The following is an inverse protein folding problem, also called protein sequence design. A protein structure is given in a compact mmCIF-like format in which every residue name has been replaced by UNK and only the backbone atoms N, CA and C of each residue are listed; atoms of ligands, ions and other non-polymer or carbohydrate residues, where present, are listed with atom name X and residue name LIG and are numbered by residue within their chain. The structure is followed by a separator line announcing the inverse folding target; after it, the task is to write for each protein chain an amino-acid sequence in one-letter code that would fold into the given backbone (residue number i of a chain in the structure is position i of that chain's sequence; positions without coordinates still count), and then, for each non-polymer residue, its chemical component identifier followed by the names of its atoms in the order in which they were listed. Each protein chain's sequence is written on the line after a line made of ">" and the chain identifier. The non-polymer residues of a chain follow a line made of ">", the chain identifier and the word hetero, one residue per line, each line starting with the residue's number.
data_IF_933122808167
#
_entry.id   IF_933122808167
#
_cell.length_a   1.000
_cell.length_b   1.000
_cell.length_c   1.000
_cell.angle_alpha   90.00
_cell.angle_beta   90.00
_cell.angle_gamma   90.00
#
_symmetry.space_group_name_H-M   'P 1'
#
loop_
_entity.id
_entity.type
_entity.pdbx_description
1 polymer ?
#
# COMPACT_ATOMS: atom_id res chain seq x y z
N UNK A 1 9.77 -28.80 -18.33
CA UNK A 1 9.25 -28.75 -19.21
C UNK A 1 9.53 -28.27 -20.67
N UNK A 2 9.02 -28.92 -21.40
CA UNK A 2 10.06 -28.74 -23.18
C UNK A 2 8.76 -27.51 -23.78
N UNK A 3 9.73 -26.15 -23.47
CA UNK A 3 8.61 -25.48 -24.40
C UNK A 3 8.77 -25.61 -26.07
N UNK A 4 9.86 -25.71 -26.73
CA UNK A 4 9.52 -26.33 -27.85
C UNK A 4 8.83 -27.32 -28.57
N UNK A 5 8.40 -28.03 -27.83
CA UNK A 5 7.29 -29.20 -27.90
C UNK A 5 5.50 -28.28 -28.16
N UNK A 6 5.91 -27.41 -26.83
CA UNK A 6 4.14 -26.45 -26.77
C UNK A 6 3.98 -26.07 -27.51
N UNK A 7 5.13 -25.22 -28.26
CA UNK A 7 5.22 -23.76 -28.98
C UNK A 7 4.71 -24.38 -30.81
N UNK A 8 4.92 -25.47 -30.74
CA UNK A 8 4.12 -25.90 -32.12
C UNK A 8 2.87 -26.64 -32.09
N UNK A 9 2.18 -26.87 -30.90
CA UNK A 9 1.11 -26.92 -30.45
C UNK A 9 0.02 -25.77 -30.93
N UNK A 10 -0.84 -25.51 -31.51
CA UNK A 10 -1.79 -24.61 -31.44
C UNK A 10 -2.68 -24.65 -30.29
N UNK A 11 -2.21 -24.16 -29.32
CA UNK A 11 -3.60 -23.85 -28.17
C UNK A 11 -4.77 -23.62 -28.40
N UNK A 12 -4.73 -23.00 -29.65
CA UNK A 12 -6.78 -22.51 -30.15
C UNK A 12 -7.37 -23.88 -30.81
N UNK A 13 -6.77 -24.72 -30.89
CA UNK A 13 -7.10 -26.22 -31.81
C UNK A 13 -8.15 -27.05 -30.44
N UNK A 14 -7.00 -26.89 -29.31
CA UNK A 14 -7.73 -27.25 -28.13
C UNK A 14 -9.19 -26.81 -27.65
N UNK A 15 -9.41 -25.80 -27.84
CA UNK A 15 -10.99 -25.12 -27.66
C UNK A 15 -12.48 -26.16 -28.57
N UNK A 16 -11.30 -26.07 -29.83
CA UNK A 16 -12.31 -26.41 -30.55
C UNK A 16 -12.31 -28.29 -30.50
N UNK A 17 -11.05 -28.51 -30.15
CA UNK A 17 -11.20 -29.96 -30.00
C UNK A 17 -12.07 -30.38 -28.67
N UNK A 18 -12.08 -29.53 -27.41
CA UNK A 18 -13.46 -29.91 -26.49
C UNK A 18 -14.63 -29.52 -27.00
N UNK A 19 -15.48 -28.55 -28.50
CA UNK A 19 -16.51 -28.61 -28.47
C UNK A 19 -17.33 -29.75 -29.51
N UNK A 20 -15.36 -30.52 -30.21
CA UNK A 20 -15.50 -31.53 -31.00
C UNK A 20 -16.36 -32.69 -30.25
N UNK A 21 -15.47 -32.67 -28.84
CA UNK A 21 -15.67 -34.26 -28.13
C UNK A 21 -17.05 -34.26 -27.69
N UNK A 22 -17.94 -32.99 -27.01
CA UNK A 22 -18.78 -32.70 -26.36
C UNK A 22 -20.05 -33.15 -27.15
N UNK A 23 -19.88 -31.87 -28.66
CA UNK A 23 -21.27 -32.33 -29.43
C UNK A 23 -20.96 -33.58 -30.24
N UNK A 24 -19.99 -34.24 -30.62
CA UNK A 24 -19.56 -34.84 -31.15
C UNK A 24 -20.30 -35.28 -32.86
N UNK A 25 -20.44 -33.69 -33.11
CA UNK A 25 -20.47 -33.34 -34.51
C UNK A 25 -19.87 -32.21 -34.93
N UNK A 26 -19.28 -32.23 -36.10
CA UNK A 26 -19.02 -30.65 -36.87
C UNK A 26 -19.63 -30.09 -36.76
N UNK A 27 -20.80 -30.14 -37.38
CA UNK A 27 -21.59 -28.75 -38.06
C UNK A 27 -22.35 -28.52 -36.49
N UNK A 28 -22.36 -29.16 -35.03
CA UNK A 28 -22.72 -28.62 -33.79
C UNK A 28 -21.58 -28.07 -33.47
N UNK A 29 -20.26 -28.91 -33.36
CA UNK A 29 -19.06 -27.85 -33.32
C UNK A 29 -18.89 -26.60 -33.53
N UNK A 30 -18.97 -26.39 -34.89
CA UNK A 30 -18.69 -25.07 -35.65
C UNK A 30 -19.97 -23.99 -34.98
N UNK A 31 -21.46 -24.63 -35.59
CA UNK A 31 -22.38 -23.46 -34.71
C UNK A 31 -21.70 -22.99 -33.38
N UNK A 32 -21.76 -23.85 -32.35
CA UNK A 32 -21.17 -23.27 -30.97
C UNK A 32 -19.88 -22.62 -31.42
N UNK A 33 -19.14 -22.81 -31.86
CA UNK A 33 -17.85 -22.21 -31.89
C UNK A 33 -17.66 -20.59 -32.78
N UNK A 34 -18.94 -20.42 -33.43
CA UNK A 34 -19.43 -19.58 -34.30
C UNK A 34 -18.68 -19.58 -35.49
N UNK A 35 -18.21 -20.83 -35.74
CA UNK A 35 -17.43 -20.71 -37.01
C UNK A 35 -18.46 -21.34 -38.13
N UNK A 36 -17.71 -21.61 -39.22
CA UNK A 36 -18.44 -22.36 -40.39
C UNK A 36 -17.73 -23.80 -40.61
N UNK A 37 -18.69 -24.62 -40.59
CA UNK A 37 -18.49 -26.13 -40.91
C UNK A 37 -17.57 -26.43 -41.73
N UNK A 38 -16.84 -26.06 -42.78
CA UNK A 38 -16.03 -26.43 -43.48
C UNK A 38 -14.29 -25.29 -42.89
N UNK A 39 -14.30 -24.05 -41.95
CA UNK A 39 -13.27 -23.98 -41.16
C UNK A 39 -13.55 -25.12 -39.91
N UNK A 40 -14.23 -25.64 -39.36
CA UNK A 40 -14.19 -26.75 -38.47
C UNK A 40 -13.91 -28.37 -38.68
N UNK A 41 -13.78 -28.59 -39.87
CA UNK A 41 -13.78 -29.76 -40.96
C UNK A 41 -11.99 -29.63 -41.00
N UNK A 42 -11.80 -27.99 -41.23
CA UNK A 42 -10.20 -28.15 -41.36
C UNK A 42 -9.19 -27.67 -39.78
N UNK A 43 -9.90 -27.56 -39.00
CA UNK A 43 -9.21 -27.55 -37.39
C UNK A 43 -9.57 -29.14 -37.34
N UNK A 44 -10.57 -29.63 -37.62
CA UNK A 44 -10.21 -30.93 -37.11
C UNK A 44 -9.16 -32.03 -37.95
N UNK A 45 -8.50 -31.28 -39.30
CA UNK A 45 -7.71 -32.18 -39.59
C UNK A 45 -6.20 -31.55 -39.14
N UNK A 46 -6.14 -30.78 -38.62
CA UNK A 46 -5.05 -30.09 -38.06
C UNK A 46 -4.60 -30.74 -36.78
N UNK A 47 -5.81 -30.68 -36.09
CA UNK A 47 -5.84 -31.72 -34.66
C UNK A 47 -5.06 -32.91 -34.61
N UNK A 48 -5.54 -33.67 -35.61
CA UNK A 48 -5.17 -34.72 -36.44
C UNK A 48 -4.09 -35.33 -36.41
N UNK A 49 -3.29 -34.09 -37.19
CA UNK A 49 -1.71 -33.83 -37.52
C UNK A 49 -1.16 -33.43 -36.55
N UNK A 50 -1.46 -32.73 -35.35
CA UNK A 50 -1.04 -32.48 -34.35
C UNK A 50 -0.66 -33.27 -33.18
N UNK A 51 -2.13 -34.56 -33.16
CA UNK A 51 -1.61 -35.22 -32.19
C UNK A 51 -1.72 -36.48 -32.85
N UNK A 52 -0.91 -36.69 -33.92
CA UNK A 52 -1.19 -37.83 -34.64
C UNK A 52 -2.01 -39.09 -34.10
N UNK A 53 -3.15 -38.62 -34.49
CA UNK A 53 -4.29 -39.54 -33.72
C UNK A 53 -5.46 -38.84 -34.96
N UNK A 54 -6.44 -40.20 -35.52
CA UNK A 54 -7.99 -39.85 -36.06
C UNK A 54 -8.67 -39.29 -35.31
N UNK A 55 -8.79 -39.08 -34.33
CA UNK A 55 -9.53 -38.94 -32.91
C UNK A 55 -10.91 -38.98 -32.97
N UNK A 56 -11.62 -39.26 -34.42
CA UNK A 56 -12.77 -39.69 -33.79
C UNK A 56 -13.23 -40.37 -35.27
N UNK A 57 -13.95 -41.34 -35.06
CA UNK A 57 -14.12 -42.48 -36.13
C UNK A 57 -15.88 -41.97 -36.76
N UNK A 58 -16.02 -42.70 -37.59
CA UNK A 58 -17.81 -42.35 -38.08
C UNK A 58 -18.51 -43.51 -37.79
N UNK A 59 -19.40 -43.85 -36.96
CA UNK A 59 -20.44 -44.64 -37.68
C UNK A 59 -22.07 -44.00 -37.52
N UNK A 60 -22.50 -44.01 -39.01
CA UNK A 60 -23.48 -43.29 -39.66
C UNK A 60 -23.09 -41.61 -39.63
N UNK A 61 -23.89 -41.28 -38.96
CA UNK A 61 -23.40 -39.46 -38.56
C UNK A 61 -23.15 -39.41 -38.01
N UNK A 62 -22.75 -40.26 -36.56
CA UNK A 62 -22.35 -40.05 -35.66
C UNK A 62 -20.58 -39.91 -35.47
N UNK A 63 -19.65 -38.81 -34.86
CA UNK A 63 -18.45 -38.63 -34.51
C UNK A 63 -17.98 -39.70 -33.18
N UNK A 64 -17.20 -40.66 -33.19
CA UNK A 64 -17.48 -41.50 -32.04
C UNK A 64 -15.99 -41.46 -31.87
N UNK A 65 -15.41 -41.06 -30.59
CA UNK A 65 -14.21 -40.69 -30.03
C UNK A 65 -12.92 -41.79 -29.85
N UNK A 66 -12.25 -42.11 -30.56
CA UNK A 66 -11.33 -42.97 -30.51
C UNK A 66 -10.90 -42.81 -28.81
N UNK A 67 -9.85 -43.60 -28.69
CA UNK A 67 -9.71 -43.76 -26.97
C UNK A 67 -8.64 -42.65 -26.38
N UNK A 68 -7.82 -42.32 -27.31
CA UNK A 68 -6.89 -40.72 -27.09
C UNK A 68 -7.80 -39.89 -26.85
N UNK A 69 -9.06 -39.39 -27.55
CA UNK A 69 -9.28 -38.65 -28.02
C UNK A 69 -10.43 -39.07 -26.42
N UNK A 70 -10.89 -39.92 -25.96
CA UNK A 70 -11.65 -40.39 -24.63
C UNK A 70 -11.11 -39.49 -23.56
N UNK A 71 -9.48 -40.00 -23.81
CA UNK A 71 -8.37 -39.65 -22.61
C UNK A 71 -8.27 -38.31 -22.19
N UNK A 72 -7.79 -37.85 -23.66
CA UNK A 72 -8.13 -35.89 -23.76
C UNK A 72 -9.12 -35.39 -23.14
N UNK A 73 -10.72 -36.02 -23.23
CA UNK A 73 -11.62 -35.63 -23.41
C UNK A 73 -12.04 -35.15 -21.33
N UNK A 74 -11.45 -36.69 -20.96
CA UNK A 74 -11.19 -36.64 -19.34
C UNK A 74 -10.52 -35.35 -18.93
N UNK A 75 -9.46 -34.70 -18.91
CA UNK A 75 -8.19 -34.37 -19.11
C UNK A 75 -8.17 -32.76 -19.24
N UNK A 76 -9.09 -32.34 -20.67
CA UNK A 76 -9.03 -30.81 -21.05
C UNK A 76 -9.82 -30.11 -20.50
N UNK A 77 -10.47 -30.67 -20.17
CA UNK A 77 -12.11 -29.01 -19.21
C UNK A 77 -11.10 -28.62 -18.25
N UNK A 78 -10.38 -29.34 -17.34
CA UNK A 78 -9.65 -28.91 -16.39
C UNK A 78 -8.87 -27.79 -16.60
N UNK A 79 -7.68 -28.44 -18.05
CA UNK A 79 -7.07 -27.59 -18.26
C UNK A 79 -7.00 -26.02 -18.72
N UNK A 80 -8.62 -26.12 -20.22
CA UNK A 80 -8.65 -25.23 -20.28
C UNK A 80 -9.55 -24.37 -19.28
N UNK A 81 -10.31 -24.96 -18.06
CA UNK A 81 -11.07 -23.88 -16.93
C UNK A 81 -9.56 -23.03 -16.84
N UNK A 82 -8.33 -24.26 -16.09
CA UNK A 82 -7.19 -23.22 -15.54
C UNK A 82 -6.57 -22.04 -16.28
N UNK A 83 -6.86 -21.92 -17.68
CA UNK A 83 -6.43 -21.22 -18.97
C UNK A 83 -7.66 -19.67 -18.87
N UNK A 84 -8.56 -20.15 -18.66
CA UNK A 84 -9.93 -19.49 -18.40
C UNK A 84 -9.42 -18.50 -17.18
N UNK A 85 -9.47 -19.10 -16.22
CA UNK A 85 -9.18 -18.24 -14.46
C UNK A 85 -7.78 -17.60 -14.46
N UNK A 86 -6.55 -17.94 -16.01
CA UNK A 86 -5.76 -16.86 -15.76
C UNK A 86 -6.05 -15.86 -16.69
N UNK A 87 -6.84 -16.20 -17.75
CA UNK A 87 -6.77 -14.61 -18.54
C UNK A 87 -8.16 -14.01 -18.13
N UNK A 88 -8.97 -14.61 -17.68
CA UNK A 88 -10.34 -13.85 -17.31
C UNK A 88 -10.03 -12.50 -16.00
N UNK A 89 -9.94 -11.74 -16.36
CA UNK A 89 -9.99 -11.03 -14.92
C UNK A 89 -11.08 -10.83 -14.24
N UNK A 90 -11.20 -11.48 -13.63
CA UNK A 90 -12.23 -11.50 -12.26
C UNK A 90 -12.69 -10.46 -11.66
N UNK A 91 -13.52 -9.96 -11.15
CA UNK A 91 -13.45 -9.00 -10.14
C UNK A 91 -12.64 -9.15 -8.89
N UNK A 92 -11.66 -8.33 -8.50
CA UNK A 92 -10.33 -8.54 -7.40
C UNK A 92 -11.65 -8.75 -6.21
N UNK A 93 -11.38 -9.92 -5.48
CA UNK A 93 -12.05 -10.30 -4.18
C UNK A 93 -10.47 -10.47 -3.16
N UNK A 94 -10.57 -8.66 -2.06
CA UNK A 94 -9.61 -9.02 -1.10
C UNK A 94 -9.58 -10.06 0.16
N UNK A 95 -10.77 -10.60 -0.06
CA UNK A 95 -10.76 -12.12 0.95
C UNK A 95 -10.49 -13.25 0.57
N UNK A 96 -9.55 -13.26 -0.98
CA UNK A 96 -9.30 -14.32 -1.56
C UNK A 96 -7.87 -13.77 -1.56
N UNK A 97 -7.21 -13.12 -1.45
CA UNK A 97 -6.11 -12.80 -1.93
C UNK A 97 -4.89 -13.14 -0.86
N UNK A 98 -3.59 -13.64 -1.51
CA UNK A 98 -2.32 -14.32 -0.36
C UNK A 98 -1.53 -13.56 -1.00
N UNK A 99 -0.87 -13.09 -0.03
CA UNK A 99 0.48 -12.54 -0.04
C UNK A 99 1.06 -11.24 0.56
N UNK A 100 2.32 -10.66 0.70
CA UNK A 100 2.83 -9.92 1.91
C UNK A 100 2.51 -8.44 1.10
N UNK A 101 2.60 -7.27 2.16
CA UNK A 101 2.26 -6.12 1.00
C UNK A 101 3.40 -5.24 2.16
N UNK A 102 4.20 -4.56 1.77
CA UNK A 102 5.44 -4.11 2.45
C UNK A 102 5.41 -2.05 2.11
N UNK A 103 4.90 -1.83 3.45
CA UNK A 103 4.68 -0.43 3.51
C UNK A 103 5.57 0.39 4.41
N UNK A 104 6.38 1.11 3.95
CA UNK A 104 7.77 2.29 4.73
C UNK A 104 6.91 3.31 5.25
N UNK A 105 6.64 3.60 6.29
CA UNK A 105 5.92 4.42 7.71
C UNK A 105 6.44 5.32 8.35
N UNK A 106 6.64 6.31 8.85
CA UNK A 106 7.38 7.09 10.21
C UNK A 106 6.54 6.66 11.17
N UNK A 107 7.02 6.06 12.20
CA UNK A 107 6.94 5.63 13.61
C UNK A 107 5.31 6.33 14.15
N UNK A 108 5.44 7.79 14.01
CA UNK A 108 4.44 8.43 14.41
C UNK A 108 3.07 8.51 13.71
N UNK A 109 3.08 7.96 12.39
CA UNK A 109 1.56 7.55 11.85
C UNK A 109 1.50 6.49 12.10
N UNK A 110 2.60 5.25 12.04
CA UNK A 110 2.35 3.60 12.24
C UNK A 110 1.69 3.33 13.29
N UNK A 111 1.99 3.99 14.55
CA UNK A 111 0.97 3.39 15.90
C UNK A 111 -0.33 3.55 15.91
N UNK A 112 -0.77 4.77 15.33
CA UNK A 112 -2.11 4.19 15.10
C UNK A 112 -2.81 3.97 13.59
N UNK A 113 -2.10 4.21 12.57
CA UNK A 113 -2.53 3.64 11.05
C UNK A 113 -2.40 2.04 10.87
N UNK A 114 -1.97 1.55 11.24
CA UNK A 114 -0.92 0.50 11.08
C UNK A 114 -1.77 -0.64 12.26
N UNK A 115 -2.39 -0.36 13.18
CA UNK A 115 -3.02 -0.67 14.38
C UNK A 115 -4.55 -0.91 13.70
N UNK A 116 -5.19 0.21 12.92
CA UNK A 116 -6.45 0.42 12.34
C UNK A 116 -6.36 -0.27 10.70
N UNK A 117 -5.63 -0.17 10.09
CA UNK A 117 -5.31 -0.90 8.99
C UNK A 117 -5.30 -2.24 9.08
N UNK A 118 -4.46 -2.60 9.89
CA UNK A 118 -4.19 -4.43 10.38
C UNK A 118 -5.49 -4.99 10.70
N UNK A 119 -7.21 -4.25 11.26
CA UNK A 119 -8.24 -4.60 11.84
C UNK A 119 -9.12 -4.75 10.57
N UNK A 120 -8.80 -3.71 9.63
CA UNK A 120 -9.43 -3.88 8.18
C UNK A 120 -8.78 -4.92 7.22
N UNK A 121 -7.38 -5.10 7.59
CA UNK A 121 -7.01 -6.55 6.29
C UNK A 121 -7.43 -7.80 7.31
N UNK A 122 -7.32 -7.58 8.52
CA UNK A 122 -7.74 -9.12 9.22
C UNK A 122 -9.04 -9.34 9.03
N UNK A 123 -10.06 -8.69 8.58
CA UNK A 123 -11.54 -8.96 8.23
C UNK A 123 -11.59 -9.23 6.99
N UNK A 124 -10.52 -8.21 6.52
CA UNK A 124 -11.34 -8.04 4.79
C UNK A 124 -10.45 -9.04 3.62
N UNK A 125 -9.42 -9.39 4.24
CA UNK A 125 -8.05 -9.43 3.58
C UNK A 125 -6.87 -10.73 4.13
N UNK A 126 -7.88 -11.71 4.78
CA UNK A 126 -7.34 -12.33 6.11
C UNK A 126 -5.85 -13.25 5.53
N UNK A 127 -5.52 -13.45 4.16
CA UNK A 127 -4.54 -13.97 3.44
C UNK A 127 -3.14 -12.84 3.55
N UNK A 128 -3.69 -12.01 3.81
CA UNK A 128 -2.50 -10.40 3.22
C UNK A 128 -1.57 -10.59 5.02
N UNK A 129 -0.60 -10.43 4.64
CA UNK A 129 0.81 -9.93 5.76
C UNK A 129 1.24 -8.60 5.43
N UNK A 130 0.96 -7.25 6.45
CA UNK A 130 1.10 -6.89 6.29
C UNK A 130 2.53 -6.61 6.96
N UNK A 131 4.15 -5.68 6.03
CA UNK A 131 5.50 -5.94 6.28
C UNK A 131 5.60 -4.24 6.57
N UNK A 132 5.55 -3.85 8.43
CA UNK A 132 6.19 -2.67 8.05
C UNK A 132 7.37 -1.98 8.52
N UNK A 133 7.63 -1.20 7.67
CA UNK A 133 9.42 -0.42 8.05
C UNK A 133 9.44 1.27 8.62
N UNK A 134 9.73 1.42 9.01
CA UNK A 134 10.25 3.07 9.13
C UNK A 134 11.24 3.59 9.38
N UNK A 135 11.99 2.86 8.26
CA UNK A 135 13.56 3.08 7.71
C UNK A 135 13.99 2.11 6.38
N UNK A 136 14.67 3.00 5.91
CA UNK A 136 14.69 2.54 4.27
C UNK A 136 16.47 2.55 4.01
N UNK A 137 16.69 0.88 3.39
CA UNK A 137 18.09 0.77 3.10
C UNK A 137 18.41 1.47 1.65
N UNK A 138 17.87 2.07 0.91
CA UNK A 138 18.38 3.03 -0.48
C UNK A 138 17.39 4.14 -0.34
N UNK A 139 17.05 4.93 -1.50
CA UNK A 139 15.59 5.63 -1.56
C UNK A 139 14.91 4.84 -1.38
N UNK A 140 13.70 5.54 -0.41
CA UNK A 140 11.89 5.22 -1.37
C UNK A 140 11.28 4.81 -2.82
N UNK A 141 12.35 5.96 -3.49
CA UNK A 141 11.68 5.40 -4.64
C UNK A 141 12.26 4.57 -5.46
N UNK A 142 13.49 4.38 -5.04
CA UNK A 142 14.69 3.19 -5.99
C UNK A 142 13.29 1.95 -5.29
N UNK A 143 13.30 1.51 -3.96
CA UNK A 143 13.17 0.50 -3.20
C UNK A 143 11.17 0.34 -3.97
N UNK A 144 10.65 1.21 -4.22
CA UNK A 144 9.37 1.15 -4.58
C UNK A 144 9.39 0.77 -6.29
N UNK A 145 10.33 0.87 -6.46
CA UNK A 145 10.82 0.78 -8.60
C UNK A 145 10.69 -0.76 -8.42
N UNK A 146 12.12 -0.86 -7.46
CA UNK A 146 11.80 -2.51 -7.71
C UNK A 146 11.27 -3.47 -6.89
N UNK A 147 10.28 -2.78 -6.28
CA UNK A 147 9.00 -3.73 -5.65
C UNK A 147 9.61 -4.44 -3.91
N UNK A 148 10.25 -3.81 -3.41
CA UNK A 148 11.10 -3.57 -1.86
C UNK A 148 9.54 -3.64 -0.95
N UNK A 149 9.26 -2.45 -1.53
CA UNK A 149 7.86 -1.47 -1.10
C UNK A 149 6.93 -1.64 -2.06
N UNK A 150 5.76 -1.71 -1.33
CA UNK A 150 4.69 -1.73 -2.38
C UNK A 150 3.96 -0.12 -2.03
N UNK A 151 4.39 0.36 -0.53
CA UNK A 151 3.54 1.39 -0.25
C UNK A 151 4.83 2.25 0.40
N UNK A 152 4.69 3.77 0.49
CA UNK A 152 5.47 4.53 1.48
C UNK A 152 4.60 5.86 1.64
N UNK A 153 4.79 5.96 3.33
CA UNK A 153 4.07 7.19 3.79
C UNK A 153 4.82 7.98 3.96
N UNK A 154 5.23 9.45 3.69
CA UNK A 154 6.47 10.08 3.42
C UNK A 154 5.84 11.97 3.52
N UNK A 155 6.56 12.71 3.65
CA UNK A 155 6.23 13.89 3.38
C UNK A 155 6.40 14.27 1.86
N UNK A 156 5.43 15.03 1.40
CA UNK A 156 5.66 15.44 -0.24
C UNK A 156 7.02 16.35 -0.44
N UNK A 157 7.50 15.66 -1.64
CA UNK A 157 8.30 16.13 -1.93
C UNK A 157 9.27 16.24 -3.54
N UNK A 158 9.97 16.77 -3.87
CA UNK A 158 9.88 16.37 -5.52
C UNK A 158 10.09 15.11 -5.57
N UNK A 159 9.42 14.57 -6.40
CA UNK A 159 10.03 12.79 -7.43
C UNK A 159 9.84 12.62 -8.44
N UNK A 160 10.12 11.50 -8.85
CA UNK A 160 10.15 10.82 -10.21
C UNK A 160 8.64 10.71 -10.66
N UNK A 161 8.74 11.04 -11.93
CA UNK A 161 7.09 10.46 -12.89
C UNK A 161 7.51 9.37 -12.97
N UNK A 162 7.67 8.63 -12.36
CA UNK A 162 6.77 6.81 -11.85
C UNK A 162 6.24 6.76 -10.74
N UNK A 163 6.39 7.96 -9.33
CA UNK A 163 5.46 7.42 -8.23
C UNK A 163 4.35 8.14 -8.35
N UNK A 164 2.96 7.52 -7.92
CA UNK A 164 2.30 8.26 -8.21
C UNK A 164 1.90 8.66 -6.25
N UNK A 165 1.51 10.22 -6.20
CA UNK A 165 1.17 10.47 -5.11
C UNK A 165 -0.27 10.80 -4.58
N UNK A 166 -0.54 10.47 -3.45
CA UNK A 166 -2.03 10.96 -3.08
C UNK A 166 -1.79 11.36 -1.72
N UNK A 167 -2.60 13.08 -1.52
CA UNK A 167 -2.70 13.17 -0.14
C UNK A 167 -3.14 12.94 1.07
N UNK A 168 -2.69 12.80 2.07
CA UNK A 168 -3.32 12.18 2.99
C UNK A 168 -3.98 13.16 4.16
N UNK A 169 -3.06 14.04 4.45
CA UNK A 169 -2.98 14.52 5.66
C UNK A 169 -1.95 15.85 5.50
N UNK A 170 -2.50 16.95 6.63
CA UNK A 170 -1.87 18.44 6.43
C UNK A 170 -1.41 18.78 7.76
N UNK A 171 -0.10 18.13 8.33
CA UNK A 171 -0.38 18.67 9.63
C UNK A 171 0.89 20.31 9.97
N UNK A 172 0.48 20.72 11.01
CA UNK A 172 0.84 21.71 11.36
C UNK A 172 1.97 21.04 12.79
N UNK A 173 3.11 22.06 13.38
CA UNK A 173 4.20 21.58 14.19
C UNK A 173 3.37 22.04 15.60
N UNK A 174 4.05 21.40 16.71
CA UNK A 174 3.15 21.66 17.73
C UNK A 174 4.51 21.42 18.88
N UNK A 175 4.44 22.56 20.18
CA UNK A 175 5.98 22.45 21.37
C UNK A 175 4.82 21.33 22.25
N UNK A 176 5.86 20.37 22.38
CA UNK A 176 5.38 18.96 23.25
C UNK A 176 6.10 19.10 24.56
N UNK A 177 5.93 18.77 25.90
CA UNK A 177 5.69 19.39 26.92
C UNK A 177 5.52 18.05 28.05
N UNK A 178 5.99 17.54 29.11
CA UNK A 178 5.71 17.11 30.16
C UNK A 178 4.21 18.16 30.17
N UNK A 179 3.26 17.30 31.59
CA UNK A 179 2.13 18.41 32.09
C UNK A 179 2.70 19.15 33.02
N UNK A 180 3.44 18.72 33.73
CA UNK A 180 3.95 19.78 34.84
C UNK A 180 5.28 20.32 34.50
N UNK A 181 5.51 20.92 33.55
CA UNK A 181 6.34 21.81 32.92
C UNK A 181 6.26 23.20 32.92
N UNK A 182 6.68 23.83 33.62
CA UNK A 182 6.80 25.29 33.58
C UNK A 182 6.36 26.04 33.12
N UNK A 183 5.99 25.62 31.34
CA UNK A 183 5.20 26.58 30.40
C UNK A 183 3.74 26.12 30.40
N UNK A 184 3.65 24.89 30.91
CA UNK A 184 2.07 24.06 30.72
C UNK A 184 1.18 24.72 30.73
N UNK A 185 1.41 25.71 31.85
CA UNK A 185 -0.10 26.35 32.25
C UNK A 185 -0.27 28.29 31.77
N UNK A 186 0.34 28.13 30.25
CA UNK A 186 0.52 29.22 29.62
C UNK A 186 -0.68 28.69 28.70
N UNK A 187 -1.27 29.50 28.39
CA UNK A 187 -2.15 29.66 26.87
C UNK A 187 -1.56 29.09 25.66
N UNK A 188 -0.14 30.20 25.29
CA UNK A 188 0.95 30.32 24.50
C UNK A 188 2.21 30.77 24.33
N UNK A 189 3.26 30.34 23.73
CA UNK A 189 4.54 30.26 24.36
C UNK A 189 5.38 30.90 22.90
N UNK A 190 5.92 31.82 23.18
CA UNK A 190 7.24 32.59 22.75
C UNK A 190 8.62 31.46 22.20
N UNK A 191 9.10 32.12 21.55
CA UNK A 191 10.35 31.53 20.60
C UNK A 191 11.38 31.93 21.82
N UNK A 192 11.14 32.91 22.33
CA UNK A 192 12.48 33.12 23.67
C UNK A 192 12.58 32.42 24.57
N UNK A 193 11.33 32.35 25.16
CA UNK A 193 10.61 30.97 26.26
C UNK A 193 10.91 29.70 26.61
N UNK A 194 10.55 29.46 24.80
CA UNK A 194 10.98 27.78 24.68
C UNK A 194 12.68 27.42 24.59
N UNK A 195 13.11 28.41 23.89
CA UNK A 195 14.56 28.54 23.84
C UNK A 195 15.56 28.46 25.11
N UNK A 196 14.98 28.51 26.46
CA UNK A 196 15.19 28.57 27.50
C UNK A 196 15.73 27.40 28.24
N UNK A 197 14.56 26.44 27.03
CA UNK A 197 14.82 24.78 27.67
C UNK A 197 15.92 23.94 26.47
N UNK A 198 16.49 22.44 27.16
CA UNK A 198 16.90 22.39 25.93
C UNK A 198 15.53 20.88 25.02
N UNK A 199 15.82 20.69 23.80
CA UNK A 199 14.93 19.94 23.40
C UNK A 199 15.66 18.63 23.04
N UNK A 200 14.47 17.43 23.26
CA UNK A 200 14.45 16.32 22.26
C UNK A 200 14.23 16.84 20.74
N UNK A 201 15.26 16.10 19.82
CA UNK A 201 15.08 16.40 18.31
C UNK A 201 14.84 14.85 17.69
N UNK A 202 13.54 14.23 17.68
CA UNK A 202 12.59 13.58 17.27
C UNK A 202 12.80 13.32 15.78
N UNK A 203 13.33 12.34 15.11
CA UNK A 203 13.20 12.74 13.36
C UNK A 203 12.03 12.00 13.05
N UNK A 204 11.31 12.46 12.71
CA UNK A 204 9.55 12.65 12.39
C UNK A 204 9.85 11.63 10.66
N UNK A 205 10.61 11.72 10.33
CA UNK A 205 10.84 11.18 8.97
C UNK A 205 11.71 10.16 8.75
N UNK A 206 11.05 9.04 7.77
CA UNK A 206 12.17 7.68 7.33
C UNK A 206 13.63 8.28 6.77
N UNK A 207 14.86 8.01 7.88
CA UNK A 207 15.60 8.76 8.03
C UNK A 207 17.13 7.65 8.62
N UNK A 208 17.70 7.72 7.07
CA UNK A 208 19.37 6.26 7.69
C UNK A 208 20.10 6.71 8.34
N UNK A 209 20.24 7.99 8.88
CA UNK A 209 20.82 8.30 10.19
C UNK A 209 21.10 9.68 10.65
N UNK A 210 20.98 9.18 12.25
CA UNK A 210 20.80 10.24 13.37
C UNK A 210 21.71 10.61 13.69
N UNK A 211 22.09 12.16 13.87
CA UNK A 211 23.24 12.80 14.18
C UNK A 211 22.64 14.34 14.33
N UNK A 212 23.45 14.74 15.71
CA UNK A 212 23.26 15.91 16.48
C UNK A 212 23.47 16.93 15.41
N UNK A 213 24.60 16.53 14.65
CA UNK A 213 25.33 17.49 12.94
C UNK A 213 24.02 17.67 11.86
N UNK A 214 23.10 16.86 12.26
CA UNK A 214 21.93 16.97 10.83
C UNK A 214 21.06 17.77 11.45
N UNK A 215 20.60 19.02 10.38
CA UNK A 215 19.82 19.71 11.18
C UNK A 215 18.42 19.80 10.38
N UNK A 216 17.03 19.68 11.45
CA UNK A 216 16.00 19.21 11.03
C UNK A 216 15.25 20.67 10.64
N UNK A 217 14.08 20.93 9.91
CA UNK A 217 13.41 21.95 9.59
C UNK A 217 13.64 23.00 10.88
N UNK A 218 13.29 22.85 11.70
CA UNK A 218 13.03 24.01 12.61
C UNK A 218 14.43 24.24 13.29
N UNK A 219 15.60 23.58 12.82
CA UNK A 219 16.89 24.11 12.85
C UNK A 219 17.65 25.10 12.01
N UNK A 220 16.82 25.03 10.90
CA UNK A 220 17.16 25.72 9.56
C UNK A 220 16.41 26.96 10.22
N UNK A 221 15.42 27.08 10.42
CA UNK A 221 14.51 28.34 10.34
C UNK A 221 15.26 28.97 12.01
N UNK A 222 15.51 28.80 13.06
CA UNK A 222 16.78 29.05 14.25
C UNK A 222 17.73 29.79 13.63
N UNK A 223 18.11 28.84 12.71
CA UNK A 223 19.80 29.75 12.37
C UNK A 223 19.38 30.45 11.35
N UNK A 224 18.41 31.08 10.84
CA UNK A 224 18.13 31.73 9.20
C UNK A 224 17.78 32.69 10.51
N UNK A 225 17.36 32.71 11.39
CA UNK A 225 16.93 33.85 12.26
C UNK A 225 18.05 33.86 13.18
N UNK A 226 19.48 33.90 13.06
CA UNK A 226 20.63 33.82 13.93
C UNK A 226 20.40 33.36 15.53
N UNK A 227 19.63 32.55 15.71
CA UNK A 227 19.11 31.91 17.00
C UNK A 227 20.00 30.37 16.44
N UNK A 228 19.85 29.41 17.69
CA UNK A 228 19.98 28.20 18.04
C UNK A 228 19.60 27.54 19.13
N UNK A 229 19.05 26.19 19.67
CA UNK A 229 18.26 25.94 20.43
C UNK A 229 19.55 24.93 21.09
N UNK A 230 19.67 24.52 22.58
CA UNK A 230 20.22 23.25 23.05
C UNK A 230 19.22 21.88 22.60
N UNK A 231 20.47 21.35 22.26
CA UNK A 231 19.71 19.79 21.63
C UNK A 231 20.51 18.84 23.00
N UNK A 232 19.16 18.01 24.42
CA UNK A 232 19.76 17.00 24.82
C UNK A 232 19.68 15.86 24.46
N UNK A 233 18.81 15.52 23.03
CA UNK A 233 18.62 14.05 22.89
C UNK A 233 18.66 14.32 21.55
N UNK A 234 18.84 13.52 20.80
CA UNK A 234 18.65 13.41 19.18
C UNK A 234 18.52 12.23 18.59
N UNK A 235 17.49 11.52 18.64
CA UNK A 235 16.95 10.06 18.21
C UNK A 235 15.66 9.94 16.97
N UNK A 236 15.94 8.49 16.60
CA UNK A 236 14.66 8.14 15.77
C UNK A 236 13.98 7.28 16.18
N UNK A 237 13.95 7.37 17.87
CA UNK A 237 12.91 6.11 18.70
C UNK A 237 12.32 6.64 19.06
N UNK A 238 10.65 6.59 18.77
CA UNK A 238 9.95 7.48 19.47
C UNK A 238 9.17 7.38 20.42
N UNK A 239 9.79 5.96 21.22
CA UNK A 239 9.17 5.84 22.18
C UNK A 239 10.13 6.51 23.49
N UNK A 240 11.86 6.47 22.65
CA UNK A 240 12.63 6.84 23.58
C UNK A 240 12.65 8.58 24.40
N UNK A 241 12.46 9.38 22.71
CA UNK A 241 11.60 10.50 22.08
C UNK A 241 10.16 10.99 23.34
N UNK A 242 9.49 10.31 23.38
CA UNK A 242 8.67 10.41 24.22
C UNK A 242 8.62 10.52 25.57
N UNK A 243 9.46 9.13 26.16
CA UNK A 243 9.48 8.86 27.67
C UNK A 243 10.22 10.23 28.53
N UNK A 244 11.38 10.71 27.23
CA UNK A 244 12.26 11.85 27.76
C UNK A 244 11.50 13.27 27.66
N UNK A 245 10.98 13.15 26.84
CA UNK A 245 9.78 14.58 27.07
C UNK A 245 8.59 14.34 28.53
N UNK A 246 8.36 13.51 28.61
CA UNK A 246 7.89 12.86 29.72
C UNK A 246 8.50 13.15 31.33
N UNK A 247 9.99 12.64 31.05
CA UNK A 247 10.87 12.42 32.26
C UNK A 247 11.38 13.84 32.82
N UNK A 248 11.13 14.67 31.88
CA UNK A 248 12.44 16.11 31.24
C UNK A 248 11.88 17.07 31.65
N UNK A 249 12.64 18.29 31.59
CA UNK A 249 11.90 19.92 31.31
C UNK A 249 12.03 19.89 29.80
N UNK A 250 12.77 18.80 28.99
CA UNK A 250 12.88 19.01 27.48
C UNK A 250 11.62 19.34 26.85
N UNK A 251 11.30 20.50 26.00
CA UNK A 251 10.57 20.32 24.63
C UNK A 251 10.92 19.51 23.69
N UNK A 252 9.84 19.29 22.72
CA UNK A 252 9.67 18.34 21.52
C UNK A 252 8.74 19.29 20.65
N UNK A 253 9.45 19.33 19.15
CA UNK A 253 8.79 19.79 18.31
C UNK A 253 8.83 18.69 17.08
N UNK A 254 7.26 18.55 17.26
CA UNK A 254 6.36 17.23 16.89
C UNK A 254 5.38 17.87 16.01
N UNK A 255 3.92 17.20 15.12
CA UNK A 255 3.26 17.21 14.68
C UNK A 255 1.80 17.66 15.98
N UNK A 256 0.96 18.31 15.45
CA UNK A 256 0.30 18.69 16.15
C UNK A 256 -1.11 17.12 16.45
N UNK A 257 -1.10 16.70 15.71
CA UNK A 257 -1.78 15.33 15.00
C UNK A 257 -1.11 14.44 15.29
N UNK A 258 -0.99 14.01 16.29
CA UNK A 258 -0.79 12.20 16.84
C UNK A 258 -1.79 12.09 18.00
N UNK A 259 -2.33 10.61 17.57
CA UNK A 259 -3.47 10.42 17.62
C UNK A 259 -3.58 9.89 18.90
N UNK A 260 -4.85 9.60 18.90
CA UNK A 260 -6.08 9.22 20.20
C UNK A 260 -4.93 8.83 21.43
N UNK A 261 -4.47 7.73 21.28
CA UNK A 261 -3.55 7.14 22.16
C UNK A 261 -2.28 7.75 23.18
N UNK A 262 -2.40 8.91 22.64
CA UNK A 262 -1.11 9.91 23.19
C UNK A 262 -2.10 10.29 24.15
N UNK A 263 -2.84 10.68 24.47
CA UNK A 263 -3.55 11.62 25.15
C UNK A 263 -4.13 10.60 26.80
N UNK A 264 -4.38 9.26 26.31
CA UNK A 264 -4.76 8.37 27.38
C UNK A 264 -3.49 7.64 28.20
N UNK A 265 -2.66 7.71 27.31
CA UNK A 265 -1.27 6.64 27.54
C UNK A 265 0.08 8.12 28.43
N UNK A 266 0.34 9.05 27.25
CA UNK A 266 1.20 9.56 27.76
C UNK A 266 0.67 11.16 28.60
N UNK A 267 1.25 11.92 29.42
CA UNK A 267 1.13 13.12 29.95
C UNK A 267 1.39 14.01 29.37
N UNK A 268 1.36 14.42 28.16
CA UNK A 268 1.75 15.51 27.31
C UNK A 268 1.02 16.47 26.98
N UNK A 269 1.60 17.69 27.38
CA UNK A 269 0.50 18.98 26.88
C UNK A 269 1.51 19.16 25.43
N UNK A 270 0.69 20.17 25.03
CA UNK A 270 0.78 20.27 23.42
C UNK A 270 0.68 22.09 23.39
N UNK A 271 1.35 22.77 23.27
CA UNK A 271 1.32 24.01 22.86
C UNK A 271 1.13 24.42 21.43
N UNK A 272 0.82 25.57 20.77
CA UNK A 272 0.41 25.59 19.74
C UNK A 272 2.14 26.18 19.43
N UNK A 273 2.51 25.96 17.80
CA UNK A 273 3.65 26.37 17.42
C UNK A 273 3.98 27.65 17.49
N UNK A 274 5.04 28.47 18.24
CA UNK A 274 5.37 29.99 18.41
C UNK A 274 4.56 30.86 17.58
N UNK A 275 4.10 31.82 17.29
CA UNK A 275 3.37 32.84 16.18
C UNK A 275 4.81 33.63 15.62
N UNK A 276 5.91 34.05 16.45
CA UNK A 276 7.29 34.50 16.49
C UNK A 276 8.08 33.80 15.52
N UNK A 277 7.73 32.86 14.99
CA UNK A 277 8.54 31.54 14.65
C UNK A 277 7.70 31.75 13.27
N UNK A 278 8.77 32.36 12.14
CA UNK A 278 8.15 32.13 10.41
C UNK A 278 8.22 30.69 10.07
N UNK A 279 6.86 30.13 10.40
CA UNK A 279 6.24 28.59 9.57
C UNK A 279 5.94 29.07 8.46
N UNK A 280 6.95 28.65 7.77
CA UNK A 280 7.03 28.04 6.23
C UNK A 280 5.95 26.98 5.81
N UNK A 281 4.59 27.14 6.52
CA UNK A 281 3.98 26.23 5.71
C UNK A 281 3.71 24.82 5.99
N UNK A 282 2.49 24.53 6.22
CA UNK A 282 1.77 22.81 6.44
C UNK A 282 2.94 21.97 6.41
N UNK A 283 3.28 20.70 6.55
CA UNK A 283 3.45 19.95 6.24
C UNK A 283 2.33 18.76 5.40
N UNK A 284 2.51 18.51 4.20
CA UNK A 284 1.96 17.47 3.73
C UNK A 284 2.34 16.24 3.52
N UNK A 285 1.52 14.99 4.33
CA UNK A 285 1.80 14.22 4.40
C UNK A 285 1.01 12.99 3.28
N UNK A 286 2.20 12.34 2.39
CA UNK A 286 1.18 11.70 0.91
C UNK A 286 1.91 10.16 1.33
N UNK A 287 0.77 9.23 0.47
CA UNK A 287 0.76 8.43 0.27
C UNK A 287 1.87 7.84 -1.27
N UNK A 288 2.80 7.02 -1.45
CA UNK A 288 3.58 7.08 -2.35
C UNK A 288 3.51 5.53 -2.94
N UNK A 289 3.31 5.13 -4.02
CA UNK A 289 2.80 4.24 -4.79
C UNK A 289 3.85 4.45 -6.21
N UNK A 290 4.18 3.42 -6.73
CA UNK A 290 4.63 2.72 -7.96
C UNK A 290 3.76 2.80 -8.94
N UNK A 291 3.65 3.19 -10.16
CA UNK A 291 2.76 3.31 -11.05
C UNK A 291 2.70 2.26 -11.69
N UNK A 292 3.83 0.27 -11.49
CA UNK A 292 3.55 -0.70 -12.13
C UNK A 292 2.53 -0.76 -11.77
N UNK A 293 1.97 -0.64 -10.02
CA UNK A 293 1.14 -1.34 -8.86
C UNK A 293 -0.42 -0.85 -9.39
N UNK A 294 -0.77 0.39 -10.26
CA UNK A 294 -1.66 0.78 -10.20
C UNK A 294 -2.97 -0.05 -10.71
N UNK A 295 -2.25 -1.22 -11.41
CA UNK A 295 -3.31 -1.58 -12.17
C UNK A 295 -3.86 -2.97 -11.29
N UNK A 296 -3.14 -2.68 -10.11
CA UNK A 296 -3.35 -4.46 -9.14
C UNK A 296 -4.57 -3.53 -8.28
N UNK A 297 -5.65 -4.78 -8.40
CA UNK A 297 -6.99 -4.75 -7.50
C UNK A 297 -6.14 -4.73 -5.73
N UNK A 298 -5.21 -5.80 -5.42
CA UNK A 298 -5.13 -5.41 -3.80
C UNK A 298 -4.24 -4.35 -3.58
N UNK A 299 -3.46 -3.61 -4.57
CA UNK A 299 -2.72 -2.18 -4.10
C UNK A 299 -3.92 -1.08 -4.11
N UNK A 300 -4.74 -1.08 -5.52
CA UNK A 300 -6.32 -0.17 -4.97
C UNK A 300 -6.73 -0.36 -4.15
N UNK A 301 -7.18 -1.29 -3.27
CA UNK A 301 -7.83 -1.56 -2.46
C UNK A 301 -7.16 -0.99 -1.11
N UNK A 302 -5.94 -1.45 -0.91
CA UNK A 302 -5.46 -1.11 0.33
C UNK A 302 -5.08 0.66 0.36
N UNK A 303 -4.81 1.19 -0.84
CA UNK A 303 -4.65 2.84 -1.11
C UNK A 303 -5.91 3.12 -1.08
N UNK A 304 -6.97 2.94 -0.70
CA UNK A 304 -8.11 3.32 -0.46
C UNK A 304 -8.73 2.79 0.66
N UNK A 305 -8.11 2.34 1.63
CA UNK A 305 -8.04 1.68 2.80
C UNK A 305 -7.22 2.87 3.58
N UNK A 306 -6.24 2.91 3.75
CA UNK A 306 -5.10 3.79 3.96
C UNK A 306 -5.33 5.33 3.81
N UNK A 307 -6.45 5.32 2.54
CA UNK A 307 -6.45 7.06 2.80
C UNK A 307 -8.13 7.38 3.38
N UNK A 308 -9.00 6.54 3.50
CA UNK A 308 -10.21 6.24 4.30
C UNK A 308 -9.85 6.56 5.49
N UNK A 309 -9.13 6.07 6.09
CA UNK A 309 -8.70 5.79 7.80
C UNK A 309 -8.24 7.25 8.06
N UNK A 310 -7.18 7.91 7.33
CA UNK A 310 -6.47 9.18 7.49
C UNK A 310 -7.93 10.15 7.20
N UNK A 311 -8.49 10.11 6.65
CA UNK A 311 -9.69 10.98 6.52
C UNK A 311 -10.56 10.97 7.17
N UNK A 312 -10.51 9.89 7.73
CA UNK A 312 -11.71 9.69 9.28
C UNK A 312 -11.45 10.21 10.70
N UNK A 313 -10.10 10.53 10.34
CA UNK A 313 -8.98 10.87 11.87
C UNK A 313 -9.55 12.25 11.29
N UNK A 314 -8.80 12.91 10.46
CA UNK A 314 -9.06 14.41 10.04
C UNK A 314 -10.73 14.75 10.99
N UNK A 315 -11.83 14.66 10.13
CA UNK A 315 -13.02 14.30 10.61
C UNK A 315 -13.34 14.26 12.05
N UNK A 316 -12.76 13.44 12.88
CA UNK A 316 -13.19 13.26 14.42
C UNK A 316 -11.91 13.79 15.39
N UNK A 317 -11.45 14.46 14.66
CA UNK A 317 -10.25 15.56 14.98
C UNK A 317 -10.86 16.93 15.03
N UNK A 318 -11.52 17.45 14.32
CA UNK A 318 -12.66 18.43 13.72
C UNK A 318 -13.37 18.54 14.26
N UNK A 319 -14.74 17.65 14.91
CA UNK A 319 -15.69 17.70 15.63
C UNK A 319 -15.32 17.50 17.21
N UNK A 320 -14.38 17.03 17.57
CA UNK A 320 -14.00 17.11 18.94
C UNK A 320 -12.90 18.71 19.28
N UNK A 321 -12.52 19.41 18.36
CA UNK A 321 -12.38 20.41 18.32
C UNK A 321 -13.27 21.31 18.48
N UNK A 322 -14.67 21.18 17.72
CA UNK A 322 -15.46 22.05 18.29
C UNK A 322 -16.32 21.75 19.31
N UNK A 323 -16.41 20.87 20.22
CA UNK A 323 -16.97 20.09 21.28
C UNK A 323 -16.18 21.27 22.48
N UNK A 324 -14.76 21.21 22.08
CA UNK A 324 -13.70 22.09 23.26
C UNK A 324 -14.54 23.40 23.41
N UNK A 325 -14.58 24.04 21.88
CA UNK A 325 -14.87 25.22 22.14
C UNK A 325 -16.29 25.74 22.70
N UNK A 326 -17.07 24.60 22.25
CA UNK A 326 -18.11 25.21 22.63
C UNK A 326 -18.85 24.87 24.45
N UNK A 327 -18.08 24.29 25.27
CA UNK A 327 -18.09 23.78 27.02
C UNK A 327 -17.04 25.01 27.05
N UNK A 328 -16.42 26.09 26.52
CA UNK A 328 -15.41 27.23 27.52
C UNK A 328 -16.49 28.43 27.06
#
# INVERSE_FOLDING_TARGET
>A
MNLQKLSRLDLNLLVSLQALLEEKSVTRAAERLFITQPAMSRVLQRLRHQLDDPLFTRTGNELVPTPKARELQARLPRLLDGILEMVSEGEFDPATYEGEISIAVPEFVAISLISELTKVVTEHAPGVVLSISSETDSSVEVELAEGVLDFAIDIEKTITEDISIRSLAIFTPSIWMREDHPLAEKSRVTLDEILEYPFVQYYLLIAKRVSARTDARFDRVLRDMGRKRKKALVTNQLMTAVETVCGTDCLMVAAKYGLTMEREMYRIVRKPYPADLPHKGTISLVLLQHKRTSGSGIHRWLSDKIVGLIQDWEKTLEAESVRVVQEQ
#
